data_IF_897106336963
#
_entry.id   IF_897106336963
#
_cell.length_a   1.000
_cell.length_b   1.000
_cell.length_c   1.000
_cell.angle_alpha   90.00
_cell.angle_beta   90.00
_cell.angle_gamma   90.00
#
_symmetry.space_group_name_H-M   'P 1'
#
loop_
_entity.id
_entity.type
_entity.pdbx_description
1 polymer ?
#
# COMPACT_ATOMS: atom_id res chain seq x y z
N UNK A 1 -7.63 -12.95 1.23
CA UNK A 1 -7.06 -13.01 -0.60
C UNK A 1 -7.11 -11.07 -0.84
N UNK A 2 -6.10 -11.09 -1.76
CA UNK A 2 -6.09 -10.38 -2.22
C UNK A 2 -6.15 -9.73 -3.67
N UNK A 3 -7.10 -8.71 -4.37
CA UNK A 3 -7.38 -8.82 -5.51
C UNK A 3 -6.38 -8.50 -6.63
N UNK A 4 -5.97 -9.30 -7.58
CA UNK A 4 -5.03 -9.89 -8.46
C UNK A 4 -4.16 -8.19 -8.65
N UNK A 5 -4.60 -7.57 -9.41
CA UNK A 5 -4.08 -5.79 -9.77
C UNK A 5 -3.58 -5.25 -8.43
N UNK A 6 -3.89 -5.11 -7.28
CA UNK A 6 -3.50 -4.67 -6.51
C UNK A 6 -2.38 -5.31 -5.91
N UNK A 7 -2.32 -6.62 -5.50
CA UNK A 7 -1.36 -7.62 -5.26
C UNK A 7 0.15 -7.29 -6.05
N UNK A 8 -0.44 -6.74 -7.15
CA UNK A 8 0.75 -6.81 -8.64
C UNK A 8 1.42 -5.10 -8.56
N UNK A 9 0.96 -4.08 -7.92
CA UNK A 9 1.18 -3.01 -7.69
C UNK A 9 0.66 -1.73 -8.81
N UNK A 10 -0.33 -2.56 -9.55
CA UNK A 10 -1.45 -2.06 -10.48
C UNK A 10 -2.89 -1.62 -9.90
N UNK A 11 -2.76 -0.74 -8.85
CA UNK A 11 -4.07 -0.25 -8.26
C UNK A 11 -4.75 0.35 -9.47
N UNK A 12 -5.81 0.86 -8.40
CA UNK A 12 -7.02 1.62 -9.11
C UNK A 12 -7.90 0.62 -10.29
N UNK A 13 -7.89 -0.58 -10.14
CA UNK A 13 -8.55 -1.48 -11.09
C UNK A 13 -7.87 -1.74 -12.02
N UNK A 14 -6.35 -1.55 -11.97
CA UNK A 14 -5.83 -2.39 -13.13
C UNK A 14 -5.08 -1.06 -14.06
N UNK A 15 -5.56 0.13 -14.02
CA UNK A 15 -5.40 1.32 -14.66
C UNK A 15 -3.97 2.32 -14.55
N UNK A 16 -2.69 1.44 -13.95
CA UNK A 16 -1.30 2.33 -13.97
C UNK A 16 -0.81 1.63 -15.39
N UNK A 17 0.39 2.31 -15.46
CA UNK A 17 1.25 2.31 -16.29
C UNK A 17 2.09 0.82 -16.44
N UNK A 18 2.70 0.30 -17.77
CA UNK A 18 3.25 -1.09 -17.51
C UNK A 18 4.75 -0.35 -16.69
N UNK A 19 5.34 -1.42 -15.99
CA UNK A 19 6.64 -1.20 -14.70
C UNK A 19 7.28 -2.14 -15.00
N UNK A 20 8.68 -2.09 -14.38
CA UNK A 20 9.13 -3.35 -13.86
C UNK A 20 9.70 -2.60 -12.86
N UNK A 21 9.53 -3.58 -11.39
CA UNK A 21 10.37 -3.71 -9.85
C UNK A 21 10.97 -5.08 -9.60
N UNK A 22 11.54 -4.71 -8.27
CA UNK A 22 12.47 -5.77 -7.95
C UNK A 22 11.55 -6.80 -7.64
N UNK A 23 10.23 -6.78 -6.99
CA UNK A 23 9.56 -7.72 -6.60
C UNK A 23 8.23 -8.18 -7.42
N UNK A 24 7.54 -7.01 -7.95
CA UNK A 24 6.51 -7.16 -9.04
C UNK A 24 6.93 -6.51 -10.07
N UNK A 25 5.75 -6.55 -10.94
CA UNK A 25 5.88 -6.27 -12.57
C UNK A 25 4.69 -6.21 -12.97
N UNK A 26 4.17 -5.50 -13.76
CA UNK A 26 2.88 -5.31 -14.77
C UNK A 26 3.40 -5.27 -15.78
N UNK A 27 4.28 -6.07 -16.68
CA UNK A 27 4.64 -5.86 -17.91
C UNK A 27 3.43 -6.25 -18.84
N UNK A 28 3.57 -5.72 -20.32
CA UNK A 28 2.09 -5.59 -21.22
C UNK A 28 1.35 -6.70 -21.35
N UNK A 29 0.71 -7.03 -20.97
CA UNK A 29 -0.90 -8.21 -20.59
C UNK A 29 -0.21 -8.90 -19.37
N UNK A 30 0.65 -9.03 -18.66
CA UNK A 30 1.18 -9.96 -17.21
C UNK A 30 1.36 -9.12 -16.68
N UNK A 31 1.32 -10.17 -15.32
CA UNK A 31 1.64 -9.99 -13.70
C UNK A 31 2.72 -11.04 -13.42
N UNK A 32 4.02 -10.48 -13.27
CA UNK A 32 5.11 -11.30 -12.80
C UNK A 32 4.83 -11.04 -11.23
N UNK A 33 5.71 -11.91 -10.08
CA UNK A 33 5.64 -11.64 -8.88
C UNK A 33 7.53 -12.35 -8.77
N UNK A 34 8.47 -11.62 -7.78
CA UNK A 34 9.56 -12.51 -7.58
C UNK A 34 9.80 -12.57 -6.05
N UNK A 35 8.48 -12.52 -4.86
CA UNK A 35 8.81 -12.82 -3.85
C UNK A 35 9.42 -13.92 -3.58
N UNK A 36 10.23 -14.39 -2.78
CA UNK A 36 10.53 -15.62 -2.38
C UNK A 36 9.41 -15.96 -1.47
N UNK A 37 9.05 -17.62 -1.79
CA UNK A 37 7.79 -17.51 -0.83
C UNK A 37 7.76 -19.41 -0.27
N UNK A 38 9.08 -19.22 0.75
CA UNK A 38 9.13 -20.72 1.17
C UNK A 38 8.00 -21.53 2.10
N UNK A 39 8.10 -22.76 1.18
CA UNK A 39 6.62 -23.32 2.15
C UNK A 39 7.63 -24.91 2.95
N UNK A 40 7.07 -25.10 4.18
CA UNK A 40 7.88 -26.59 4.53
C UNK A 40 7.12 -27.28 4.27
N UNK A 41 5.78 -27.68 4.42
CA UNK A 41 4.92 -28.64 3.40
C UNK A 41 4.91 -29.01 2.21
N UNK A 42 3.60 -27.86 1.99
CA UNK A 42 3.19 -27.60 0.57
C UNK A 42 2.77 -26.42 0.41
N UNK A 43 2.54 -26.04 -0.51
CA UNK A 43 1.39 -24.65 -1.54
C UNK A 43 0.46 -24.86 -2.55
N UNK A 44 -0.09 -23.76 -2.16
CA UNK A 44 -1.45 -23.89 -3.31
C UNK A 44 -1.85 -22.69 -3.41
N UNK A 45 -2.19 -22.06 -4.93
CA UNK A 45 -2.11 -21.09 -5.22
C UNK A 45 -3.54 -20.92 -5.96
N UNK A 46 -4.36 -20.27 -5.49
CA UNK A 46 -5.44 -20.02 -5.95
C UNK A 46 -6.11 -18.57 -6.72
N UNK A 47 -6.21 -18.81 -7.89
CA UNK A 47 -6.91 -17.63 -8.71
C UNK A 47 -8.81 -18.28 -8.83
N UNK A 48 -9.18 -16.95 -8.29
CA UNK A 48 -10.99 -16.99 -7.88
C UNK A 48 -11.34 -15.48 -8.93
N UNK A 49 -11.84 -15.96 -9.78
CA UNK A 49 -12.74 -15.13 -10.75
C UNK A 49 -14.20 -14.24 -9.71
N UNK A 50 -14.42 -13.47 -9.11
CA UNK A 50 -15.66 -12.98 -8.91
C UNK A 50 -16.33 -12.31 -9.29
N UNK A 51 -16.08 -12.00 -10.92
CA UNK A 51 -16.71 -11.34 -11.72
C UNK A 51 -18.39 -12.40 -12.45
N UNK A 52 -18.96 -11.40 -13.32
CA UNK A 52 -19.98 -12.14 -13.61
C UNK A 52 -19.84 -12.73 -14.99
N UNK A 53 -18.74 -12.49 -15.83
CA UNK A 53 -17.61 -12.67 -16.67
C UNK A 53 -16.90 -13.90 -16.58
N UNK A 54 -16.90 -14.70 -17.82
CA UNK A 54 -15.82 -15.71 -18.22
C UNK A 54 -14.29 -15.11 -18.30
N UNK A 55 -13.07 -14.98 -17.98
CA UNK A 55 -12.22 -14.53 -17.69
C UNK A 55 -11.34 -15.68 -18.26
N UNK A 56 -9.90 -15.23 -19.05
CA UNK A 56 -8.99 -16.38 -19.20
C UNK A 56 -7.85 -16.30 -18.79
N UNK A 57 -7.26 -16.70 -18.31
CA UNK A 57 -6.04 -16.23 -17.45
C UNK A 57 -4.88 -17.36 -18.24
N UNK A 58 -3.58 -17.25 -17.74
CA UNK A 58 -2.32 -18.09 -18.01
C UNK A 58 -1.50 -17.79 -17.09
N UNK A 59 -1.35 -19.04 -15.79
CA UNK A 59 -0.84 -18.48 -14.83
C UNK A 59 0.29 -19.77 -14.90
N UNK A 60 1.39 -19.46 -14.44
CA UNK A 60 2.30 -20.72 -14.03
C UNK A 60 3.12 -20.47 -12.56
N UNK A 61 3.57 -21.18 -11.88
CA UNK A 61 3.87 -20.92 -10.77
C UNK A 61 5.32 -21.54 -11.00
N UNK A 62 6.57 -20.84 -10.81
CA UNK A 62 8.28 -21.83 -11.08
C UNK A 62 8.40 -22.10 -9.07
N UNK A 63 8.73 -22.88 -8.51
CA UNK A 63 9.51 -23.89 -7.91
C UNK A 63 10.40 -24.78 -7.65
N UNK A 64 11.04 -24.71 -6.74
CA UNK A 64 12.25 -25.62 -6.69
C UNK A 64 12.34 -26.20 -5.19
N UNK A 65 12.64 -27.51 -4.97
CA UNK A 65 13.10 -27.74 -3.74
C UNK A 65 14.09 -27.57 -2.88
N UNK A 66 14.25 -26.98 -1.66
CA UNK A 66 15.05 -26.51 -0.73
C UNK A 66 16.21 -28.13 -0.10
N UNK A 67 16.91 -27.71 -0.52
CA UNK A 67 18.31 -28.97 0.07
C UNK A 67 17.55 -29.72 1.43
N UNK A 68 17.53 -28.32 2.36
CA UNK A 68 16.92 -28.71 3.52
C UNK A 68 15.77 -27.71 4.28
N UNK A 69 14.95 -27.70 5.00
CA UNK A 69 14.24 -26.79 5.26
C UNK A 69 15.24 -25.98 6.62
N UNK A 70 15.00 -25.03 6.39
CA UNK A 70 15.54 -23.71 8.40
C UNK A 70 14.31 -23.16 8.57
N UNK A 71 14.32 -22.92 9.84
CA UNK A 71 13.75 -22.97 10.43
C UNK A 71 13.15 -21.28 10.90
N UNK A 72 14.49 -20.60 10.34
CA UNK A 72 14.15 -19.67 10.48
C UNK A 72 13.75 -18.62 8.92
N UNK A 73 13.20 -19.30 8.36
CA UNK A 73 12.44 -18.86 7.17
C UNK A 73 11.27 -18.36 7.45
N UNK A 74 10.60 -17.10 7.41
CA UNK A 74 9.41 -16.73 7.62
C UNK A 74 9.06 -17.16 6.20
N UNK A 75 7.52 -17.39 6.26
CA UNK A 75 5.92 -17.38 5.31
C UNK A 75 6.12 -16.55 4.99
N UNK A 76 5.99 -16.15 3.62
CA UNK A 76 5.35 -14.54 2.63
C UNK A 76 3.83 -14.52 2.90
N UNK A 77 3.68 -13.33 3.76
CA UNK A 77 1.84 -12.77 3.47
C UNK A 77 1.79 -11.94 2.86
N UNK A 78 0.72 -11.36 2.07
CA UNK A 78 -0.02 -10.43 1.55
C UNK A 78 -1.15 -10.31 2.14
N UNK A 79 -1.65 -9.06 2.39
CA UNK A 79 -3.27 -8.53 2.91
C UNK A 79 -4.08 -7.53 1.58
N UNK A 80 -4.84 -7.40 1.54
CA UNK A 80 -5.59 -6.11 1.18
C UNK A 80 -6.20 -5.69 1.88
N UNK A 81 -6.69 -4.76 2.37
CA UNK A 81 -7.36 -3.27 3.05
C UNK A 81 -8.63 -2.68 2.07
N UNK A 82 -9.31 -2.12 2.59
CA UNK A 82 -9.51 -1.19 1.56
C UNK A 82 -10.45 -0.24 2.62
N UNK A 83 -10.26 1.13 2.81
CA UNK A 83 -11.20 2.08 4.19
C UNK A 83 -11.54 3.34 3.22
N UNK A 84 -12.61 3.77 3.48
CA UNK A 84 -13.36 5.07 2.71
C UNK A 84 -13.52 5.78 4.06
N UNK A 85 -13.20 7.08 4.01
CA UNK A 85 -13.33 7.58 5.11
C UNK A 85 -13.54 9.23 5.06
N UNK A 86 -14.23 10.24 6.00
CA UNK A 86 -14.33 11.24 5.96
C UNK A 86 -12.81 11.87 6.63
N UNK A 87 -11.87 12.75 5.75
CA UNK A 87 -10.69 13.07 6.36
C UNK A 87 -10.81 14.51 7.04
N UNK A 88 -10.74 14.54 8.89
CA UNK A 88 -10.41 15.53 9.00
C UNK A 88 -9.75 15.84 9.67
N UNK A 89 -9.30 16.84 11.00
CA UNK A 89 -8.33 17.63 11.70
C UNK A 89 -7.73 16.61 12.66
N UNK A 90 -8.93 15.67 13.04
CA UNK A 90 -8.70 14.51 14.33
C UNK A 90 -8.90 13.21 13.69
N UNK A 91 -8.31 12.73 12.21
CA UNK A 91 -8.42 11.53 11.63
C UNK A 91 -6.69 11.09 12.10
N UNK A 92 -6.99 9.77 12.67
CA UNK A 92 -5.43 8.65 12.64
C UNK A 92 -6.58 7.34 12.35
N UNK A 93 -5.99 7.17 11.27
CA UNK A 93 -6.56 6.26 10.69
C UNK A 93 -5.20 4.57 10.95
N UNK A 94 -5.74 3.52 11.53
CA UNK A 94 -5.56 2.23 11.11
C UNK A 94 -5.37 1.42 9.90
N UNK A 95 -4.49 1.43 9.40
CA UNK A 95 -4.25 0.64 7.88
C UNK A 95 -4.09 -0.80 8.08
N UNK A 96 -3.09 -1.04 9.21
CA UNK A 96 -2.43 -2.58 9.12
C UNK A 96 -1.89 -2.79 10.44
N UNK A 97 -2.40 -3.93 11.02
CA UNK A 97 -2.33 -4.23 12.38
C UNK A 97 -2.05 -6.09 12.07
N UNK A 98 -0.73 -6.52 12.64
CA UNK A 98 -0.25 -8.17 12.67
C UNK A 98 0.52 -8.06 14.29
N UNK A 99 0.18 -9.38 14.76
CA UNK A 99 0.84 -9.96 15.68
C UNK A 99 1.63 -11.04 15.14
N UNK A 100 3.20 -11.46 16.23
CA UNK A 100 4.07 -12.23 15.58
C UNK A 100 5.49 -11.64 15.59
N UNK A 101 6.21 -12.65 14.91
CA UNK A 101 7.75 -12.25 14.35
C UNK A 101 7.80 -12.16 13.43
N UNK A 102 8.22 -11.17 12.70
CA UNK A 102 8.58 -11.07 11.51
C UNK A 102 9.40 -9.60 10.84
N UNK A 103 9.08 -9.34 9.55
CA UNK A 103 9.79 -8.10 8.58
C UNK A 103 8.02 -7.39 7.97
N UNK A 104 8.15 -6.42 7.97
CA UNK A 104 7.46 -6.11 6.54
C UNK A 104 8.57 -5.83 5.31
N UNK A 105 8.14 -6.34 4.29
CA UNK A 105 9.14 -6.49 2.81
C UNK A 105 8.25 -5.06 1.94
N UNK A 106 7.25 -4.42 1.83
CA UNK A 106 6.73 -3.42 1.11
C UNK A 106 5.26 -3.29 1.49
N UNK A 107 4.94 -2.10 0.96
CA UNK A 107 3.76 -2.65 0.84
C UNK A 107 3.07 -1.11 -0.76
N UNK A 108 1.72 -1.13 -0.91
CA UNK A 108 0.81 -0.38 -2.27
C UNK A 108 -0.05 0.09 -1.34
N UNK A 109 -0.22 1.37 -2.20
CA UNK A 109 -1.36 2.13 -1.36
C UNK A 109 -2.01 2.65 -3.33
N UNK A 110 -3.38 2.82 -3.04
CA UNK A 110 -4.12 2.83 -4.00
C UNK A 110 -5.09 4.48 -3.64
N UNK A 111 -5.18 5.25 -4.01
CA UNK A 111 -5.69 6.34 -3.64
C UNK A 111 -6.81 7.47 -4.30
N UNK A 112 -8.11 7.56 -3.78
CA UNK A 112 -9.00 8.12 -4.81
C UNK A 112 -9.42 9.33 -4.23
N UNK A 113 -9.72 10.31 -4.25
CA UNK A 113 -10.39 11.22 -3.79
C UNK A 113 -11.09 12.20 -4.90
N UNK A 114 -11.90 12.40 -5.21
CA UNK A 114 -12.92 13.31 -6.23
C UNK A 114 -13.26 15.09 -5.42
N UNK A 115 -12.85 14.78 -4.25
CA UNK A 115 -13.05 15.76 -2.76
C UNK A 115 -12.22 17.47 -3.61
N UNK A 116 -12.86 18.46 -4.24
CA UNK A 116 -12.49 19.55 -4.77
C UNK A 116 -11.03 20.39 -3.50
N UNK A 117 -11.41 19.64 -2.73
CA UNK A 117 -10.28 20.62 -1.35
C UNK A 117 -9.42 19.91 -1.64
N UNK A 118 -9.18 18.86 -2.13
CA UNK A 118 -7.87 17.70 -2.27
C UNK A 118 -6.97 17.78 -3.39
N UNK A 119 -7.71 18.87 -4.10
CA UNK A 119 -6.55 18.80 -5.61
C UNK A 119 -5.30 18.89 -5.71
N UNK A 120 -5.05 17.80 -6.60
CA UNK A 120 -3.50 17.38 -6.55
C UNK A 120 -3.08 16.75 -4.96
N UNK A 121 -3.83 15.86 -4.53
CA UNK A 121 -4.06 15.09 -3.30
C UNK A 121 -3.48 16.09 -2.20
N UNK A 122 -2.86 17.42 -2.15
CA UNK A 122 -2.27 18.21 -1.04
C UNK A 122 -2.86 18.35 0.56
N UNK A 123 -3.84 17.68 0.89
CA UNK A 123 -3.98 17.35 1.92
C UNK A 123 -3.94 15.50 2.11
N UNK A 124 -4.25 15.06 1.60
CA UNK A 124 -4.52 13.67 1.71
C UNK A 124 -2.68 12.93 1.79
N UNK A 125 -2.08 13.46 1.38
CA UNK A 125 -0.39 13.39 1.12
C UNK A 125 -0.08 13.64 2.71
N UNK A 126 -0.14 14.96 2.90
CA UNK A 126 0.36 15.50 4.18
C UNK A 126 0.42 14.32 5.66
N UNK A 127 -0.98 13.16 5.19
CA UNK A 127 -0.63 12.09 6.44
C UNK A 127 0.34 11.57 7.10
N UNK A 128 0.80 11.56 8.13
CA UNK A 128 1.61 11.18 8.84
C UNK A 128 2.17 9.65 8.40
N UNK A 129 3.10 8.88 8.58
CA UNK A 129 2.55 7.61 8.79
C UNK A 129 4.06 7.10 10.27
N UNK A 130 2.58 6.66 10.67
CA UNK A 130 3.04 6.53 12.03
C UNK A 130 3.20 4.96 12.37
N UNK A 131 4.39 4.51 13.00
CA UNK A 131 4.29 2.94 13.31
C UNK A 131 4.71 2.58 14.58
N UNK A 132 4.32 1.55 14.97
CA UNK A 132 4.13 1.16 16.29
C UNK A 132 4.62 0.27 16.20
N UNK A 133 6.14 -0.59 16.79
CA UNK A 133 6.55 -1.27 17.19
C UNK A 133 7.00 -2.26 18.44
N UNK A 134 6.26 -3.58 18.60
CA UNK A 134 6.60 -4.12 19.76
C UNK A 134 5.84 -3.24 21.17
N UNK A 135 5.22 -2.52 20.90
CA UNK A 135 4.43 -1.65 21.67
C UNK A 135 4.93 -0.39 22.40
N UNK A 136 6.05 -0.12 21.45
CA UNK A 136 6.77 1.37 21.08
C UNK A 136 5.89 2.08 20.24
N UNK A 137 5.22 2.98 20.73
CA UNK A 137 4.72 4.27 19.74
C UNK A 137 5.39 4.96 19.27
N UNK A 138 5.22 5.24 17.80
CA UNK A 138 5.56 6.12 16.97
C UNK A 138 7.06 5.46 16.52
N UNK A 139 7.41 4.24 16.53
CA UNK A 139 8.56 3.98 16.51
C UNK A 139 9.66 4.31 15.33
N UNK A 140 8.67 4.15 13.95
CA UNK A 140 8.96 4.90 12.82
C UNK A 140 8.05 6.14 13.00
N UNK A 141 8.45 7.56 12.14
CA UNK A 141 7.54 8.02 12.13
C UNK A 141 8.61 9.11 10.65
N UNK A 142 7.49 9.06 9.30
CA UNK A 142 7.28 9.87 8.05
C UNK A 142 6.12 10.87 8.16
N UNK A 143 6.54 11.58 8.18
CA UNK A 143 5.90 13.34 8.45
C UNK A 143 5.18 13.74 6.68
N UNK A 144 4.87 12.63 6.13
CA UNK A 144 4.35 12.49 5.01
C UNK A 144 3.96 11.55 4.50
N UNK A 145 3.20 11.39 3.50
CA UNK A 145 2.17 9.79 2.64
C UNK A 145 3.85 9.94 1.72
N UNK A 146 3.59 10.67 1.08
CA UNK A 146 4.91 10.85 -0.28
C UNK A 146 6.36 10.59 0.29
N UNK A 147 6.50 11.57 1.75
CA UNK A 147 7.51 10.91 2.11
C UNK A 147 7.72 9.78 2.64
N UNK A 148 6.77 9.01 3.59
CA UNK A 148 7.04 7.40 3.65
C UNK A 148 7.23 6.30 2.53
N UNK A 149 6.64 7.36 1.18
CA UNK A 149 6.94 6.29 -0.37
C UNK A 149 8.62 6.53 -1.11
N UNK A 150 9.32 7.44 0.16
CA UNK A 150 10.37 8.22 -0.48
C UNK A 150 10.77 9.18 -1.58
N UNK A 151 9.57 9.73 -1.86
CA UNK A 151 8.82 11.34 -2.46
C UNK A 151 9.03 12.45 -1.64
N UNK A 152 8.81 13.58 -2.32
CA UNK A 152 8.64 14.78 -1.59
C UNK A 152 7.64 15.37 -2.79
N UNK A 153 7.49 16.57 -2.11
CA UNK A 153 6.39 17.72 -2.53
C UNK A 153 5.16 16.99 -3.65
N UNK A 154 4.59 15.68 -2.90
CA UNK A 154 3.60 15.19 -3.35
C UNK A 154 3.84 14.32 -4.80
N UNK A 155 2.83 14.04 -5.19
CA UNK A 155 2.63 12.79 -6.14
C UNK A 155 2.39 14.06 -7.55
N UNK A 156 3.24 13.86 -8.29
CA UNK A 156 3.66 15.02 -9.42
C UNK A 156 3.15 14.15 -10.80
N UNK A 157 4.27 13.13 -11.01
CA UNK A 157 4.17 12.26 -12.12
C UNK A 157 4.97 10.60 -12.08
N UNK A 158 4.10 9.65 -12.87
CA UNK A 158 4.79 8.89 -12.41
C UNK A 158 5.96 8.57 -12.81
N UNK A 159 6.94 7.45 -11.82
CA UNK A 159 7.93 7.11 -11.37
C UNK A 159 8.34 5.75 -10.93
N UNK A 160 9.34 5.29 -11.86
CA UNK A 160 9.67 3.65 -11.59
C UNK A 160 10.75 3.57 -11.37
N UNK A 161 10.63 3.29 -9.95
CA UNK A 161 12.49 2.41 -9.49
C UNK A 161 12.53 1.29 -9.56
N UNK A 162 13.22 0.37 -9.02
CA UNK A 162 13.79 -0.92 -8.67
C UNK A 162 12.63 -1.29 -6.97
N UNK A 163 13.05 -0.28 -6.46
CA UNK A 163 11.89 0.01 -4.60
C UNK A 163 11.09 0.66 -4.63
N UNK A 164 10.63 1.68 -5.45
CA UNK A 164 9.77 2.49 -5.26
C UNK A 164 9.17 3.50 -6.76
N UNK A 165 7.91 3.40 -6.72
CA UNK A 165 7.13 4.04 -7.91
C UNK A 165 5.90 4.68 -7.83
N UNK A 166 5.73 5.69 -8.41
CA UNK A 166 4.52 6.22 -8.48
C UNK A 166 3.60 5.59 -10.17
N UNK A 167 2.93 4.69 -10.24
CA UNK A 167 2.69 3.51 -11.81
C UNK A 167 1.31 4.30 -11.50
N UNK A 168 0.72 4.96 -10.92
CA UNK A 168 -0.52 6.24 -11.35
C UNK A 168 -0.64 7.28 -10.95
N UNK A 169 -0.74 8.33 -11.54
CA UNK A 169 -0.98 9.46 -10.70
C UNK A 169 -1.77 10.64 -11.89
N UNK A 170 -3.06 10.49 -11.27
CA UNK A 170 -4.47 11.49 -12.12
C UNK A 170 -4.37 12.84 -11.15
N UNK A 171 -4.32 13.68 -11.95
CA UNK A 171 -4.81 14.97 -11.23
C UNK A 171 -6.38 15.67 -12.19
N UNK A 172 -7.72 14.66 -12.15
CA UNK A 172 -8.41 15.24 -12.88
C UNK A 172 -9.56 15.59 -11.79
N UNK A 173 -10.66 15.74 -12.38
CA UNK A 173 -12.15 15.86 -11.32
C UNK A 173 -11.91 14.75 -10.01
N UNK A 174 -11.13 13.66 -10.48
CA UNK A 174 -10.81 12.84 -9.26
C UNK A 174 -9.48 12.49 -9.62
N UNK A 175 -8.96 12.77 -8.60
CA UNK A 175 -7.86 11.76 -8.40
C UNK A 175 -7.38 10.74 -8.06
N UNK A 176 -6.71 9.89 -8.99
CA UNK A 176 -6.33 8.60 -8.32
C UNK A 176 -4.67 8.16 -8.25
N UNK A 177 -4.30 7.55 -7.49
CA UNK A 177 -3.20 7.37 -7.03
C UNK A 177 -2.64 5.74 -7.06
N UNK A 178 -1.39 5.21 -7.96
CA UNK A 178 -1.14 3.80 -7.48
C UNK A 178 0.03 4.16 -7.23
N UNK A 179 0.99 3.70 -5.83
CA UNK A 179 2.43 3.87 -5.09
C UNK A 179 2.74 2.79 -4.94
N UNK A 180 4.19 1.93 -4.84
CA UNK A 180 4.89 1.05 -3.84
C UNK A 180 5.99 1.39 -3.21
N UNK A 181 6.15 0.48 -2.40
CA UNK A 181 8.00 0.72 -1.57
C UNK A 181 7.88 -0.22 -1.00
N UNK A 182 8.97 -1.12 -1.55
CA UNK A 182 9.80 -2.17 -0.61
C UNK A 182 11.12 -1.61 -0.35
N UNK A 183 11.26 -2.50 0.88
CA UNK A 183 12.34 -2.63 2.23
C UNK A 183 12.98 -3.29 2.39
N UNK A 184 13.91 -3.89 0.85
CA UNK A 184 14.67 -4.91 1.07
C UNK A 184 15.99 -4.70 1.24
N UNK A 185 15.97 -3.40 1.67
CA UNK A 185 17.17 -2.76 2.41
C UNK A 185 17.44 -2.71 3.43
N UNK A 186 16.41 -2.18 3.80
CA UNK A 186 15.88 -1.78 5.19
C UNK A 186 14.95 -2.31 6.29
N UNK A 187 14.50 -3.42 6.43
CA UNK A 187 13.04 -3.85 6.81
C UNK A 187 13.01 -3.46 7.70
N UNK A 188 11.79 -3.41 8.33
CA UNK A 188 10.94 -2.93 9.28
C UNK A 188 10.52 -4.11 9.70
N UNK A 189 11.18 -4.46 11.21
CA UNK A 189 11.25 -5.97 11.96
C UNK A 189 10.46 -5.72 13.55
N UNK A 190 9.51 -6.62 13.77
CA UNK A 190 8.61 -6.91 14.78
C UNK A 190 9.10 -8.12 15.60
N UNK A 191 8.95 -8.66 16.91
CA UNK A 191 9.21 -9.55 17.47
C UNK A 191 7.78 -9.67 18.30
N UNK A 192 6.72 -9.32 18.33
CA UNK A 192 5.38 -9.45 18.89
C UNK A 192 4.37 -8.82 18.10
N UNK A 193 4.93 -7.30 17.67
CA UNK A 193 3.39 -6.77 16.80
C UNK A 193 3.85 -5.22 16.08
N UNK A 194 3.28 -5.15 15.13
CA UNK A 194 3.35 -4.09 14.56
C UNK A 194 2.27 -3.31 14.47
N UNK A 195 2.00 -1.98 14.57
CA UNK A 195 0.62 -1.56 13.94
C UNK A 195 1.26 -0.09 12.81
N UNK A 196 0.57 0.26 11.96
CA UNK A 196 0.81 1.26 10.56
C UNK A 196 -0.72 2.35 10.56
N UNK A 197 -0.50 3.31 11.30
CA UNK A 197 -1.68 3.74 10.94
C UNK A 197 -0.97 5.20 10.32
N UNK A 198 -1.81 6.05 9.89
CA UNK A 198 -1.70 7.55 9.15
C UNK A 198 -2.05 8.32 10.11
N UNK A 199 -1.76 9.15 10.49
CA UNK A 199 -2.45 10.37 11.16
C UNK A 199 -2.11 12.11 10.61
N UNK A 200 -3.60 12.83 10.53
CA UNK A 200 -2.76 13.79 10.10
C UNK A 200 -3.84 15.18 11.24
N UNK A 201 -3.20 14.91 12.63
CA UNK A 201 -3.50 15.66 13.25
C UNK A 201 -2.53 16.58 13.86
N UNK A 202 -1.31 16.38 12.97
CA UNK A 202 -0.08 17.43 13.25
C UNK A 202 -0.54 18.37 11.99
N UNK A 203 -1.02 18.29 11.04
CA UNK A 203 -1.51 18.91 9.70
C UNK A 203 -2.07 20.63 10.48
N UNK A 204 -1.72 21.70 9.94
CA UNK A 204 -2.60 22.60 10.09
C UNK A 204 -2.51 23.53 8.72
N UNK A 205 -2.28 23.14 7.65
CA UNK A 205 -2.42 23.65 6.44
C UNK A 205 -3.95 23.73 6.07
N UNK A 206 -4.29 22.80 5.85
CA UNK A 206 -5.65 22.47 5.78
C UNK A 206 -7.03 22.66 6.48
N UNK A 207 -6.50 22.34 8.03
CA UNK A 207 -7.25 23.38 8.66
C UNK A 207 -7.77 24.38 8.68
N UNK A 208 -6.87 25.69 8.74
CA UNK A 208 -7.05 26.87 8.17
C UNK A 208 -7.75 27.24 7.33
N UNK A 209 -7.99 26.41 6.53
CA UNK A 209 -8.82 26.56 5.37
C UNK A 209 -10.35 27.04 5.64
N UNK A 210 -10.73 28.49 5.92
CA UNK A 210 -12.36 28.07 6.28
C UNK A 210 -13.70 27.69 6.01
N UNK A 211 -13.31 27.11 5.24
CA UNK A 211 -14.63 26.48 3.80
C UNK A 211 -14.81 24.96 4.37
N UNK A 212 -13.27 24.73 5.29
CA UNK A 212 -13.28 23.31 5.37
C UNK A 212 -14.28 22.73 6.34
N UNK A 213 -14.22 23.14 7.42
CA UNK A 213 -15.39 22.62 8.57
C UNK A 213 -16.73 22.41 8.06
N UNK A 214 -16.81 23.61 7.36
CA UNK A 214 -18.04 23.39 6.64
C UNK A 214 -18.40 22.48 5.97
N UNK A 215 -17.26 22.50 4.83
CA UNK A 215 -17.39 21.08 3.67
C UNK A 215 -17.43 19.94 4.28
N UNK A 216 -16.48 19.23 5.57
CA UNK A 216 -16.94 18.05 6.49
C UNK A 216 -17.90 17.91 6.64
N UNK A 217 -18.54 19.23 7.62
CA UNK A 217 -20.05 18.95 8.04
C UNK A 217 -21.10 19.04 7.09
N UNK A 218 -20.52 19.23 5.96
CA UNK A 218 -21.81 19.26 4.65
C UNK A 218 -21.58 17.91 3.57
N UNK A 219 -20.85 17.10 4.48
CA UNK A 219 -20.47 15.21 4.28
C UNK A 219 -19.37 15.16 3.08
N UNK A 220 -18.69 16.07 2.98
CA UNK A 220 -17.05 16.45 1.97
C UNK A 220 -16.27 15.94 2.51
N UNK A 221 -15.05 15.74 1.88
CA UNK A 221 -13.83 15.62 2.47
C UNK A 221 -13.53 13.72 2.82
N UNK A 222 -14.28 12.95 1.85
CA UNK A 222 -13.84 11.71 1.44
C UNK A 222 -12.82 11.48 0.67
N UNK A 223 -12.30 10.52 1.40
CA UNK A 223 -10.86 9.65 0.35
C UNK A 223 -10.86 8.10 0.97
N UNK A 224 -10.89 7.67 -0.60
CA UNK A 224 -10.55 6.27 -0.40
C UNK A 224 -9.33 5.38 -0.67
N UNK A 225 -8.60 4.77 0.63
CA UNK A 225 -7.89 3.90 0.23
C UNK A 225 -7.85 2.58 0.45
N UNK A 226 -7.18 1.88 -0.73
CA UNK A 226 -6.84 0.65 -0.83
C UNK A 226 -5.56 0.28 -0.73
N UNK A 227 -4.97 -0.57 0.35
CA UNK A 227 -3.87 -0.87 0.52
C UNK A 227 -2.90 -2.47 0.43
N UNK A 228 -2.54 -2.69 0.06
CA UNK A 228 -1.43 -3.87 0.11
C UNK A 228 0.08 -3.96 1.03
N UNK A 229 -0.15 -4.99 2.02
CA UNK A 229 1.10 -5.00 2.74
C UNK A 229 1.73 -6.01 2.52
N UNK A 230 3.03 -6.35 2.30
CA UNK A 230 3.62 -7.47 2.09
C UNK A 230 4.96 -7.73 3.17
N UNK A 231 4.79 -8.69 3.73
CA UNK A 231 5.58 -9.26 4.89
C UNK A 231 6.20 -10.57 5.21
N UNK A 232 7.35 -11.03 5.80
CA UNK A 232 7.40 -12.48 6.40
C UNK A 232 7.43 -12.45 7.81
N UNK A 233 6.72 -13.55 8.05
CA UNK A 233 6.68 -14.23 9.56
C UNK A 233 6.82 -15.46 9.92
N UNK A 234 7.44 -15.83 11.07
CA UNK A 234 7.49 -17.29 11.25
C UNK A 234 6.57 -17.83 12.27
#
# INVERSE_FOLDING_TARGET
MCPLADFFGDGCNGDSMYFSSKFIECAPWSYNCYFPMPFKESARVVLRNDTEHDIMDYSFVEWESLPEWNDRLGYFHATYARKSFQLTKDSDESFFEIEGAGHILGRQFSVITDEPLFRAYATVMEGNNEIDIDGRPRAIDYLGTEDSFTFSWGFQETFVGRRVGMTLVEHDDVNRLSIYRFHDHAPIRFNKSLKWHISWQNEKFFTRNPIWPKTVADGGCWVDYATVHYWYQT
#
